data_IF_317014740248
#
_entry.id   IF_317014740248
#
_cell.length_a   1.000
_cell.length_b   1.000
_cell.length_c   1.000
_cell.angle_alpha   90.00
_cell.angle_beta   90.00
_cell.angle_gamma   90.00
#
_symmetry.space_group_name_H-M   'P 1'
#
loop_
_entity.id
_entity.type
_entity.pdbx_description
1 polymer ?
#
# COMPACT_ATOMS: atom_id res chain seq x y z
N UNK A 1 -14.47 41.16 -1.25
CA UNK A 1 -12.59 41.95 -2.34
C UNK A 1 -12.50 40.39 -2.61
N UNK A 2 -12.45 40.09 -3.43
CA UNK A 2 -12.08 38.59 -3.48
C UNK A 2 -10.64 38.82 -4.03
N UNK A 3 -9.63 38.08 -3.81
CA UNK A 3 -8.16 38.39 -4.50
C UNK A 3 -8.23 37.77 -5.49
N UNK A 4 -7.58 38.95 -6.00
CA UNK A 4 -6.91 38.56 -8.22
C UNK A 4 -6.55 37.52 -8.19
N UNK A 5 -7.31 36.66 -9.20
CA UNK A 5 -6.72 35.32 -9.67
C UNK A 5 -5.43 35.72 -10.11
N UNK A 6 -4.25 34.91 -10.09
CA UNK A 6 -2.79 35.46 -10.54
C UNK A 6 -3.01 34.09 -11.35
N UNK A 7 -2.39 35.22 -12.83
CA UNK A 7 -2.33 34.97 -14.14
C UNK A 7 -1.38 34.28 -14.55
N UNK A 8 -0.37 34.14 -12.92
CA UNK A 8 0.95 33.04 -13.54
C UNK A 8 0.84 31.81 -13.18
N UNK A 9 0.28 31.33 -12.41
CA UNK A 9 0.03 30.01 -12.42
C UNK A 9 0.12 29.37 -13.55
N UNK A 10 1.17 28.56 -13.93
CA UNK A 10 1.91 27.78 -15.33
C UNK A 10 0.89 26.84 -15.15
N UNK A 11 0.02 26.67 -16.31
CA UNK A 11 -0.74 25.29 -16.24
C UNK A 11 0.11 24.07 -16.01
N UNK A 12 -0.08 23.63 -15.00
CA UNK A 12 0.35 22.19 -14.53
C UNK A 12 -0.15 20.71 -14.87
N UNK A 13 0.61 20.01 -16.01
CA UNK A 13 0.02 18.68 -16.19
C UNK A 13 -0.49 17.84 -14.75
N UNK A 14 -2.22 17.53 -15.18
CA UNK A 14 -2.43 17.09 -13.42
C UNK A 14 -3.27 17.86 -12.96
N UNK A 15 -3.19 19.28 -13.05
CA UNK A 15 -3.83 20.21 -12.25
C UNK A 15 -5.12 20.93 -13.30
N UNK A 16 -4.75 21.83 -13.90
CA UNK A 16 -6.01 22.52 -15.35
C UNK A 16 -5.73 21.73 -16.67
N UNK A 17 -4.10 21.20 -16.61
CA UNK A 17 -4.02 20.13 -18.36
C UNK A 17 -4.15 18.72 -17.32
N UNK A 18 -4.55 18.31 -18.57
CA UNK A 18 -4.17 16.34 -18.35
C UNK A 18 -2.95 15.96 -18.03
N UNK A 19 -2.71 15.19 -16.97
CA UNK A 19 -1.20 14.72 -17.12
C UNK A 19 -0.57 13.38 -18.20
N UNK A 20 0.30 12.48 -18.02
CA UNK A 20 0.56 11.70 -19.01
C UNK A 20 -0.27 10.50 -18.91
N UNK A 21 -1.16 10.39 -17.82
CA UNK A 21 -2.02 9.78 -17.68
C UNK A 21 -3.45 9.67 -17.63
N UNK A 22 -3.99 10.96 -18.29
CA UNK A 22 -5.23 11.73 -18.45
C UNK A 22 -5.57 11.93 -17.14
N UNK A 23 -4.97 12.09 -16.37
CA UNK A 23 -5.75 13.01 -14.69
C UNK A 23 -5.45 14.19 -14.72
N UNK A 24 -6.61 15.05 -14.31
CA UNK A 24 -6.57 16.31 -13.87
C UNK A 24 -7.02 16.48 -12.41
N UNK A 25 -7.11 17.75 -11.91
CA UNK A 25 -7.76 18.51 -10.31
C UNK A 25 -6.93 17.58 -9.60
N UNK A 26 -5.58 17.24 -10.05
CA UNK A 26 -5.04 16.16 -8.43
C UNK A 26 -4.51 17.35 -7.87
N UNK A 27 -4.95 18.27 -7.66
CA UNK A 27 -4.57 19.61 -6.32
C UNK A 27 -5.76 19.72 -5.86
N UNK A 28 -6.68 19.62 -6.39
CA UNK A 28 -8.27 19.34 -5.59
C UNK A 28 -8.13 18.49 -4.19
N UNK A 29 -7.65 17.68 -4.12
CA UNK A 29 -7.58 16.23 -3.54
C UNK A 29 -7.15 17.05 -2.06
N UNK A 30 -7.96 17.05 -1.18
CA UNK A 30 -7.55 17.55 0.19
C UNK A 30 -7.94 18.85 0.36
N UNK A 31 -8.14 19.88 -0.40
CA UNK A 31 -8.58 21.21 -0.23
C UNK A 31 -9.71 21.55 0.15
N UNK A 32 -10.89 20.70 0.35
CA UNK A 32 -12.09 21.51 1.11
C UNK A 32 -12.20 20.70 2.56
N UNK A 33 -11.19 19.57 3.37
CA UNK A 33 -10.91 19.54 4.05
C UNK A 33 -11.77 19.96 4.98
N UNK A 34 -12.82 19.67 5.70
CA UNK A 34 -13.30 20.71 6.80
C UNK A 34 -13.31 20.02 8.60
N UNK A 35 -13.60 18.58 7.89
CA UNK A 35 -13.91 17.45 9.24
C UNK A 35 -13.20 17.56 10.33
N UNK A 36 -12.05 18.70 10.63
CA UNK A 36 -11.33 18.54 11.53
C UNK A 36 -10.95 20.10 12.20
N UNK A 37 -12.03 20.59 12.86
CA UNK A 37 -11.73 22.08 13.70
C UNK A 37 -10.29 22.45 13.92
N UNK A 38 -9.40 21.92 14.14
CA UNK A 38 -7.78 22.37 14.18
C UNK A 38 -7.52 22.13 12.89
N UNK A 39 -7.49 22.13 11.88
CA UNK A 39 -7.09 22.09 10.80
C UNK A 39 -7.58 23.20 10.04
N UNK A 40 -6.66 23.68 9.03
CA UNK A 40 -7.31 24.75 7.84
C UNK A 40 -6.28 24.50 6.68
N UNK A 41 -7.10 23.91 5.59
CA UNK A 41 -6.06 23.40 4.57
C UNK A 41 -6.03 25.89 3.74
N UNK A 42 -4.62 25.89 3.29
CA UNK A 42 -4.82 26.83 2.54
C UNK A 42 -4.14 26.41 1.19
N UNK A 43 -3.01 25.90 1.06
CA UNK A 43 -3.05 25.38 -0.05
C UNK A 43 -2.57 23.94 -0.35
N UNK A 44 -2.58 23.44 -1.71
CA UNK A 44 -2.30 21.87 -2.51
C UNK A 44 -1.59 22.11 -3.08
N UNK A 45 -0.50 22.08 -3.56
CA UNK A 45 0.86 21.90 -4.54
C UNK A 45 0.95 20.52 -5.12
N UNK A 46 0.48 20.16 -6.34
CA UNK A 46 0.79 18.97 -7.02
C UNK A 46 2.59 18.97 -7.48
N UNK A 47 3.67 18.37 -6.43
CA UNK A 47 5.04 18.51 -6.65
C UNK A 47 5.43 17.81 -7.44
N UNK A 48 4.85 16.21 -7.84
CA UNK A 48 5.50 15.16 -9.18
C UNK A 48 3.94 14.51 -9.11
N UNK A 49 3.96 14.31 -10.45
CA UNK A 49 2.72 13.62 -11.05
C UNK A 49 2.71 12.62 -12.01
N UNK A 50 3.92 11.61 -11.79
CA UNK A 50 4.35 10.67 -12.01
C UNK A 50 3.13 9.72 -12.27
N UNK A 51 4.26 8.22 -11.98
CA UNK A 51 2.80 7.03 -11.87
C UNK A 51 1.95 6.93 -10.98
N UNK A 52 2.26 7.43 -9.57
CA UNK A 52 1.69 7.88 -8.43
C UNK A 52 2.12 9.40 -7.74
N UNK A 53 1.07 9.99 -7.21
CA UNK A 53 0.79 12.06 -7.21
C UNK A 53 1.67 12.15 -5.58
N UNK A 54 2.48 12.96 -5.85
CA UNK A 54 3.14 13.66 -4.48
C UNK A 54 2.51 14.65 -4.44
N UNK A 55 2.14 15.40 -3.57
CA UNK A 55 1.97 16.48 -2.93
C UNK A 55 2.34 17.40 -2.05
N UNK A 56 2.17 18.68 -2.07
CA UNK A 56 2.86 19.24 -0.96
C UNK A 56 1.80 20.06 -0.23
N UNK A 57 0.70 19.81 0.85
CA UNK A 57 0.25 20.74 1.42
C UNK A 57 0.08 21.69 2.64
N UNK A 58 0.27 22.85 2.34
CA UNK A 58 0.44 23.86 3.69
C UNK A 58 -1.41 24.13 4.26
N UNK A 59 -0.78 24.44 5.40
CA UNK A 59 -2.32 24.31 6.24
C UNK A 59 -1.80 24.51 8.00
N UNK A 60 -2.93 25.42 8.46
CA UNK A 60 -3.17 25.41 9.78
C UNK A 60 -3.25 24.94 10.83
N UNK A 61 -2.40 24.47 12.01
CA UNK A 61 -3.05 23.54 12.75
C UNK A 61 -3.34 24.14 14.36
N UNK A 62 -4.10 23.68 14.80
CA UNK A 62 -4.21 24.27 16.05
C UNK A 62 -3.46 23.01 17.31
N UNK A 63 -2.64 24.10 17.79
CA UNK A 63 -2.01 23.30 19.16
C UNK A 63 -2.32 23.23 19.76
N UNK A 64 -2.25 22.04 20.91
CA UNK A 64 -2.78 22.02 22.66
C UNK A 64 -3.07 23.29 23.48
N UNK A 65 -1.95 23.85 23.47
CA UNK A 65 -2.12 25.33 23.96
C UNK A 65 -2.84 25.95 23.12
N UNK A 66 -3.53 26.42 22.46
CA UNK A 66 -4.50 27.04 21.62
C UNK A 66 -4.05 27.79 20.21
N UNK A 67 -2.69 27.89 20.05
CA UNK A 67 -2.10 28.10 19.13
C UNK A 67 -2.35 28.13 17.60
N UNK A 68 -2.47 28.51 16.90
CA UNK A 68 -2.69 28.07 15.71
C UNK A 68 -0.84 28.53 14.36
N UNK A 69 -0.40 27.31 14.09
CA UNK A 69 0.85 27.37 13.73
C UNK A 69 0.78 26.88 12.23
N UNK A 70 0.88 27.89 11.33
CA UNK A 70 1.28 26.98 9.31
C UNK A 70 2.32 26.00 9.53
N UNK A 71 1.52 24.99 9.20
CA UNK A 71 2.63 24.12 8.63
C UNK A 71 2.83 23.27 6.84
N UNK A 72 3.59 22.66 6.01
CA UNK A 72 3.76 22.18 5.42
C UNK A 72 4.13 20.71 5.36
N UNK A 73 3.35 20.15 4.79
CA UNK A 73 3.49 18.06 4.73
C UNK A 73 4.04 17.78 3.09
N UNK A 74 4.51 16.78 2.84
CA UNK A 74 4.45 16.04 1.74
C UNK A 74 3.53 14.96 1.87
N UNK A 75 3.17 14.44 0.64
CA UNK A 75 2.04 13.38 0.71
C UNK A 75 2.08 12.60 -0.28
N UNK A 76 2.66 11.40 -0.27
CA UNK A 76 2.75 10.24 -1.72
C UNK A 76 1.33 9.24 -1.34
N UNK A 77 0.99 9.63 -2.58
CA UNK A 77 -0.19 9.18 -3.03
C UNK A 77 -0.30 8.36 -4.01
N UNK A 78 -0.56 6.60 -3.86
CA UNK A 78 0.01 5.36 -4.39
C UNK A 78 -1.32 4.65 -4.28
N UNK A 79 -2.32 5.18 -4.02
CA UNK A 79 -3.65 4.23 -3.90
C UNK A 79 -3.44 3.08 -2.18
N UNK A 80 -4.57 2.79 -2.67
CA UNK A 80 -4.98 1.95 -1.21
C UNK A 80 -4.90 0.67 -1.64
N UNK A 81 -4.35 -0.66 -0.82
CA UNK A 81 -4.17 -2.22 -1.66
C UNK A 81 -5.05 -3.04 -0.61
N UNK A 82 -4.32 -4.55 -0.88
CA UNK A 82 -4.75 -5.37 0.03
C UNK A 82 -3.67 -6.47 0.24
N UNK A 83 -3.89 -7.16 1.11
CA UNK A 83 -2.75 -8.03 1.11
C UNK A 83 -3.40 -9.48 1.98
N UNK A 84 -2.84 -10.51 1.74
CA UNK A 84 -3.48 -12.14 2.29
C UNK A 84 -2.66 -12.73 2.81
N UNK A 85 -2.92 -13.46 4.26
CA UNK A 85 -2.04 -14.57 4.42
C UNK A 85 -2.72 -15.72 4.03
N UNK A 86 -2.03 -16.70 2.93
CA UNK A 86 -2.00 -17.73 3.09
C UNK A 86 -1.89 -19.32 3.88
N UNK A 87 -2.77 -19.59 4.88
CA UNK A 87 -1.66 -20.75 5.48
C UNK A 87 -2.51 -21.80 4.96
N UNK A 88 -2.25 -23.35 5.32
CA UNK A 88 -2.64 -24.26 5.39
C UNK A 88 -2.80 -25.11 7.18
N UNK A 89 -3.86 -24.89 7.92
CA UNK A 89 -3.96 -25.31 9.38
C UNK A 89 -3.38 -26.65 9.13
N UNK A 90 -3.48 -28.24 8.57
CA UNK A 90 -3.22 -29.18 8.42
C UNK A 90 -1.41 -30.00 8.49
N UNK A 91 -1.10 -28.44 7.53
CA UNK A 91 0.50 -28.98 7.19
C UNK A 91 1.33 -27.58 8.11
N UNK A 92 0.78 -26.57 8.50
CA UNK A 92 1.24 -25.21 9.57
C UNK A 92 2.29 -25.02 8.40
N UNK A 93 1.80 -24.55 6.96
CA UNK A 93 2.62 -24.08 6.00
C UNK A 93 1.25 -22.66 6.02
N UNK A 94 2.48 -21.82 5.26
CA UNK A 94 2.17 -20.37 4.89
C UNK A 94 2.53 -20.44 3.24
N UNK A 95 2.29 -19.93 2.42
CA UNK A 95 2.38 -19.62 1.33
C UNK A 95 2.71 -17.84 1.05
N UNK A 96 3.53 -17.84 0.60
CA UNK A 96 4.66 -16.01 0.65
C UNK A 96 4.48 -15.86 -1.01
N UNK A 97 4.76 -14.67 -1.36
CA UNK A 97 5.65 -14.43 -2.80
C UNK A 97 7.09 -13.85 -2.41
N UNK A 98 8.16 -14.40 -3.64
CA UNK A 98 9.76 -13.66 -2.91
C UNK A 98 9.65 -12.73 -4.48
N UNK A 99 10.10 -11.69 -4.32
CA UNK A 99 10.40 -10.98 -6.03
C UNK A 99 11.07 -9.43 -5.17
N UNK A 100 11.33 -8.82 -6.39
CA UNK A 100 12.58 -7.53 -6.25
C UNK A 100 11.71 -6.11 -6.17
N UNK A 101 12.44 -6.03 -5.21
CA UNK A 101 11.60 -4.54 -4.47
C UNK A 101 12.97 -3.16 -4.65
N UNK A 102 13.00 -2.51 -5.57
CA UNK A 102 13.74 -1.54 -5.86
C UNK A 102 13.83 -0.53 -4.86
N UNK A 103 12.54 -0.33 -4.54
CA UNK A 103 13.26 0.95 -3.27
C UNK A 103 13.62 0.20 -1.78
N UNK A 104 13.44 -1.57 -1.79
CA UNK A 104 14.18 -1.99 -0.22
C UNK A 104 15.61 -2.19 -0.85
N UNK A 105 16.06 -2.38 -2.17
CA UNK A 105 17.28 -2.30 -2.69
C UNK A 105 18.30 -0.97 -2.85
N UNK A 106 17.92 0.24 -2.86
CA UNK A 106 18.42 1.42 -2.97
C UNK A 106 18.49 2.06 -1.41
N UNK A 107 17.47 1.41 -0.54
CA UNK A 107 17.77 1.36 1.09
C UNK A 107 18.67 0.51 1.39
N UNK A 108 19.61 -0.63 1.06
CA UNK A 108 20.43 -0.97 1.42
C UNK A 108 20.10 -2.52 1.83
N UNK A 109 19.05 -2.91 1.18
CA UNK A 109 18.57 -4.53 0.98
C UNK A 109 19.65 -5.59 0.06
N UNK A 110 19.93 -6.63 0.39
CA UNK A 110 21.34 -7.49 0.03
C UNK A 110 21.20 -7.48 -1.37
N UNK A 111 19.73 -8.48 -2.14
CA UNK A 111 19.79 -7.82 -3.29
C UNK A 111 18.08 -7.57 -3.67
N UNK A 112 17.23 -6.79 -2.85
CA UNK A 112 16.36 -6.33 -3.23
C UNK A 112 15.59 -7.47 -3.11
N UNK A 113 15.31 -9.05 -2.77
CA UNK A 113 14.35 -9.96 -3.19
C UNK A 113 14.28 -9.89 -1.52
N UNK A 114 12.70 -9.92 -1.35
CA UNK A 114 11.93 -9.46 -0.44
C UNK A 114 10.83 -10.93 -0.44
N UNK A 115 11.09 -11.30 0.94
CA UNK A 115 9.91 -12.40 1.02
C UNK A 115 8.25 -12.14 1.71
N UNK A 116 6.99 -11.94 1.54
CA UNK A 116 5.97 -10.96 1.67
C UNK A 116 4.89 -12.34 1.32
N UNK A 117 3.81 -11.63 2.07
CA UNK A 117 2.29 -12.09 2.06
C UNK A 117 1.97 -11.34 0.28
N UNK A 118 1.51 -11.88 -0.27
CA UNK A 118 0.63 -11.40 -1.29
C UNK A 118 -0.62 -10.20 -1.21
N UNK A 119 -0.20 -9.26 -2.47
CA UNK A 119 -0.34 -7.86 -2.08
C UNK A 119 -0.89 -7.15 -3.31
N UNK A 120 -1.61 -6.14 -3.40
CA UNK A 120 -1.91 -5.23 -4.69
C UNK A 120 -2.46 -4.52 -4.57
N UNK A 121 -2.55 -3.59 -5.81
CA UNK A 121 -3.51 -2.22 -5.45
C UNK A 121 -4.92 -2.13 -5.75
N UNK A 122 -5.69 -1.70 -5.04
CA UNK A 122 -6.83 -1.86 -5.59
C UNK A 122 -7.84 -1.59 -6.57
N UNK A 123 -6.95 -0.66 -7.74
CA UNK A 123 -7.41 -0.40 -8.83
C UNK A 123 -8.69 -0.27 -9.38
N UNK A 124 -9.36 0.47 -8.21
CA UNK A 124 -10.78 0.58 -8.32
C UNK A 124 -11.80 -0.72 -8.13
N UNK A 125 -11.12 -1.85 -7.86
CA UNK A 125 -11.84 -2.78 -7.33
C UNK A 125 -12.25 -2.94 -5.61
N UNK A 126 -12.88 -3.86 -5.10
CA UNK A 126 -13.43 -3.96 -3.54
C UNK A 126 -12.02 -4.61 -3.01
N UNK A 127 -11.77 -4.18 -2.10
CA UNK A 127 -10.78 -5.33 -1.48
C UNK A 127 -10.52 -6.78 -1.29
N UNK A 128 -12.30 -6.97 -1.32
CA UNK A 128 -11.79 -8.47 -2.01
C UNK A 128 -11.85 -9.13 -3.14
N UNK A 129 -12.40 -8.01 -4.12
CA UNK A 129 -11.99 -8.71 -5.51
C UNK A 129 -10.79 -8.28 -5.77
N UNK A 130 -10.14 -7.26 -5.24
CA UNK A 130 -8.28 -6.95 -5.34
C UNK A 130 -7.53 -7.97 -5.08
N UNK A 131 -8.00 -8.41 -3.89
CA UNK A 131 -6.94 -9.99 -3.17
C UNK A 131 -7.94 -11.18 -3.66
N UNK A 132 -8.64 -11.61 -4.44
CA UNK A 132 -8.93 -12.85 -5.33
C UNK A 132 -8.18 -12.19 -6.79
N UNK A 133 -7.90 -11.18 -7.00
CA UNK A 133 -7.57 -11.22 -8.18
C UNK A 133 -5.68 -11.42 -8.58
N UNK A 134 -5.13 -10.96 -7.11
CA UNK A 134 -3.86 -10.77 -6.62
C UNK A 134 -3.47 -12.21 -6.12
N UNK A 135 -4.06 -13.02 -5.90
CA UNK A 135 -3.87 -13.80 -5.32
C UNK A 135 -3.84 -15.45 -6.53
N UNK A 136 -4.95 -15.27 -7.13
CA UNK A 136 -4.35 -16.17 -8.67
C UNK A 136 -3.30 -15.40 -9.36
N UNK A 137 -3.06 -14.13 -9.82
CA UNK A 137 -1.64 -13.81 -10.37
C UNK A 137 -1.07 -14.00 -9.85
N UNK A 138 -0.63 -13.63 -8.51
CA UNK A 138 0.87 -13.62 -8.07
C UNK A 138 1.11 -15.27 -7.57
N UNK A 139 0.64 -15.92 -6.96
CA UNK A 139 0.57 -17.32 -6.43
C UNK A 139 0.13 -18.55 -6.88
N UNK A 140 -0.70 -18.13 -7.93
CA UNK A 140 -1.66 -18.84 -8.55
C UNK A 140 -2.58 -20.17 -7.57
N UNK A 141 -3.50 -18.95 -6.87
CA UNK A 141 -4.47 -19.26 -5.97
C UNK A 141 -5.81 -18.98 -5.61
N UNK A 142 -6.74 -19.76 -6.31
CA UNK A 142 -7.70 -19.56 -6.57
C UNK A 142 -8.58 -19.27 -4.94
N UNK A 143 -8.89 -18.16 -3.96
CA UNK A 143 -8.95 -18.00 -2.77
C UNK A 143 -10.49 -18.44 -2.44
N UNK A 144 -10.59 -19.01 -1.49
CA UNK A 144 -12.36 -19.30 -0.96
C UNK A 144 -12.74 -17.87 -0.20
N UNK A 145 -13.45 -18.66 0.74
CA UNK A 145 -13.74 -17.33 2.02
C UNK A 145 -12.69 -16.85 2.27
N UNK A 146 -12.80 -15.15 2.79
CA UNK A 146 -11.72 -14.30 2.66
C UNK A 146 -12.57 -13.60 4.10
N UNK A 147 -11.04 -13.71 4.58
CA UNK A 147 -11.27 -13.20 6.80
C UNK A 147 -10.68 -11.95 7.04
N UNK A 148 -11.82 -10.56 6.74
CA UNK A 148 -11.44 -9.44 6.96
C UNK A 148 -10.44 -9.42 8.25
N UNK A 149 -9.27 -9.07 8.29
CA UNK A 149 -8.56 -8.61 9.66
C UNK A 149 -8.95 -7.52 10.27
N UNK A 150 -8.60 -6.18 9.07
CA UNK A 150 -7.83 -4.79 9.54
C UNK A 150 -7.82 -4.35 8.23
N UNK A 151 -8.03 -3.12 8.92
CA UNK A 151 -7.34 -2.02 7.70
C UNK A 151 -6.19 -1.05 8.11
N UNK A 152 -5.02 -0.93 7.33
CA UNK A 152 -4.06 -0.20 8.37
C UNK A 152 -3.32 1.31 7.82
N UNK A 153 -2.74 2.19 8.05
CA UNK A 153 -1.96 2.78 7.72
C UNK A 153 -0.44 2.33 7.66
N UNK A 154 0.00 1.89 6.64
CA UNK A 154 1.49 1.36 6.72
C UNK A 154 2.57 2.22 6.96
N UNK A 155 2.12 4.12 6.58
CA UNK A 155 3.56 4.76 6.89
C UNK A 155 2.87 6.17 6.73
N UNK A 156 1.94 6.33 7.63
CA UNK A 156 1.15 7.93 7.86
C UNK A 156 1.93 8.95 7.78
N UNK A 157 3.01 8.91 8.04
CA UNK A 157 4.09 10.07 8.09
C UNK A 157 3.84 11.06 6.82
N UNK A 158 3.76 10.33 5.58
CA UNK A 158 4.08 10.66 4.24
C UNK A 158 3.42 9.98 3.71
N UNK A 159 2.77 8.77 3.53
CA UNK A 159 2.13 7.88 2.60
C UNK A 159 0.77 7.76 2.74
N UNK A 160 -0.05 8.15 2.13
CA UNK A 160 -1.46 8.19 2.26
C UNK A 160 -2.28 6.30 2.27
N UNK A 161 -1.34 5.54 1.81
CA UNK A 161 -1.91 4.08 1.15
C UNK A 161 -2.27 3.64 2.94
N UNK A 162 -3.50 2.71 2.85
CA UNK A 162 -4.36 2.15 3.65
C UNK A 162 -3.79 0.60 2.96
N UNK A 163 -3.60 -0.23 3.67
CA UNK A 163 -3.76 -1.44 3.20
C UNK A 163 -5.07 -2.56 3.98
N UNK A 164 -5.68 -3.26 3.24
CA UNK A 164 -6.70 -4.40 3.81
C UNK A 164 -6.39 -5.34 4.13
N UNK A 165 -6.46 -6.05 5.26
CA UNK A 165 -6.02 -7.21 5.44
C UNK A 165 -6.97 -8.39 5.66
N UNK A 166 -6.43 -9.62 5.02
CA UNK A 166 -7.10 -10.76 4.77
C UNK A 166 -6.31 -11.78 5.29
N UNK A 167 -7.20 -12.61 5.62
CA UNK A 167 -6.79 -14.22 5.85
C UNK A 167 -7.27 -15.38 5.00
N UNK A 168 -7.05 -16.26 4.61
CA UNK A 168 -7.87 -17.46 3.94
C UNK A 168 -6.83 -18.72 3.93
N UNK A 169 -7.70 -19.96 3.96
CA UNK A 169 -7.07 -21.18 4.46
C UNK A 169 -6.90 -21.69 2.81
N UNK A 170 -5.65 -21.78 2.59
CA UNK A 170 -5.63 -22.70 1.04
C UNK A 170 -5.13 -24.39 1.45
N UNK A 171 -5.11 -25.32 0.68
CA UNK A 171 -4.06 -26.61 0.25
C UNK A 171 -3.47 -26.06 -1.02
N UNK A 172 -2.14 -27.16 -0.68
CA UNK A 172 -1.36 -27.42 -2.22
C UNK A 172 -2.22 -27.59 -3.53
N UNK A 173 -3.24 -28.02 -3.62
CA UNK A 173 -4.02 -28.77 -4.61
C UNK A 173 -4.36 -27.09 -5.56
N UNK A 174 -4.78 -26.63 -4.56
CA UNK A 174 -5.26 -24.82 -5.01
C UNK A 174 -4.57 -23.89 -6.07
N UNK A 175 -2.86 -24.34 -5.54
CA UNK A 175 -1.92 -23.53 -6.66
C UNK A 175 -2.18 -24.07 -8.00
N UNK A 176 -2.29 -23.48 -8.99
CA UNK A 176 -1.96 -23.85 -10.23
C UNK A 176 -1.32 -22.20 -11.17
N UNK A 177 -0.32 -22.38 -11.65
CA UNK A 177 0.05 -20.95 -12.28
C UNK A 177 1.17 -20.46 -11.09
N UNK A 178 0.65 -18.86 -11.13
CA UNK A 178 1.53 -17.79 -10.76
C UNK A 178 2.45 -17.01 -11.31
N UNK A 179 3.43 -16.61 -10.47
CA UNK A 179 4.41 -15.61 -11.36
C UNK A 179 4.08 -13.98 -11.37
N UNK A 180 3.06 -13.51 -11.30
CA UNK A 180 3.13 -11.80 -11.54
C UNK A 180 2.61 -12.21 -13.27
N UNK A 181 2.73 -10.87 -13.38
CA UNK A 181 2.01 -10.25 -14.88
C UNK A 181 3.57 -10.13 -15.53
N UNK A 182 3.61 -10.86 -16.67
CA UNK A 182 4.90 -10.61 -17.66
C UNK A 182 5.09 -9.19 -18.16
N UNK A 183 3.91 -8.42 -18.37
CA UNK A 183 3.52 -6.96 -19.44
C UNK A 183 3.87 -6.13 -18.63
N UNK A 184 3.61 -6.37 -16.75
CA UNK A 184 4.07 -5.11 -15.80
C UNK A 184 5.24 -5.67 -15.38
N UNK A 185 6.37 -6.34 -16.19
CA UNK A 185 8.04 -6.57 -15.75
C UNK A 185 7.58 -7.39 -13.84
N UNK A 186 6.88 -7.76 -13.50
CA UNK A 186 6.67 -8.58 -12.56
C UNK A 186 7.35 -10.09 -12.59
N UNK A 187 8.02 -10.23 -11.75
CA UNK A 187 8.97 -11.76 -11.82
C UNK A 187 8.90 -12.29 -9.97
N UNK A 188 7.69 -12.91 -9.66
CA UNK A 188 7.00 -13.22 -8.49
C UNK A 188 7.35 -15.23 -8.41
N UNK A 189 8.19 -15.46 -7.84
CA UNK A 189 8.62 -17.09 -6.97
C UNK A 189 7.28 -17.30 -5.53
N UNK A 190 6.77 -18.24 -5.72
CA UNK A 190 6.24 -18.66 -4.81
C UNK A 190 6.56 -19.44 -3.79
N UNK A 191 6.57 -18.80 -2.49
CA UNK A 191 7.25 -19.97 -1.08
C UNK A 191 6.53 -20.05 -0.57
N UNK A 192 7.04 -21.83 -0.02
CA UNK A 192 6.31 -22.13 0.71
C UNK A 192 6.90 -22.55 1.83
N UNK A 193 6.64 -21.85 3.30
CA UNK A 193 7.55 -22.02 4.46
C UNK A 193 6.73 -22.51 5.86
N UNK A 194 6.97 -23.13 6.51
CA UNK A 194 6.68 -23.83 8.04
C UNK A 194 6.58 -22.88 8.94
N UNK A 195 5.80 -22.95 9.24
CA UNK A 195 4.77 -21.30 9.95
C UNK A 195 6.42 -21.14 10.93
N UNK A 196 6.44 -22.52 11.67
CA UNK A 196 7.08 -22.69 12.75
C UNK A 196 8.84 -21.71 12.27
N UNK A 197 8.95 -22.06 11.33
CA UNK A 197 9.90 -21.50 10.13
C UNK A 197 10.37 -19.69 9.96
N UNK A 198 8.98 -19.09 9.57
CA UNK A 198 8.40 -18.05 9.45
C UNK A 198 8.85 -17.16 10.49
N UNK A 199 8.69 -17.82 11.76
CA UNK A 199 8.97 -17.05 12.81
C UNK A 199 10.56 -16.60 12.86
N UNK A 200 11.43 -17.26 13.61
CA UNK A 200 12.58 -17.46 13.26
C UNK A 200 13.11 -16.32 12.28
N UNK A 201 12.67 -16.33 10.74
CA UNK A 201 13.04 -15.47 9.75
C UNK A 201 12.63 -13.98 9.99
N UNK A 202 12.10 -13.63 10.58
CA UNK A 202 11.68 -12.68 11.30
C UNK A 202 12.82 -12.15 11.89
N UNK A 203 13.24 -12.91 12.92
CA UNK A 203 13.92 -12.43 14.19
C UNK A 203 15.69 -12.15 13.18
N UNK A 204 15.92 -13.12 12.24
CA UNK A 204 17.79 -12.93 11.45
C UNK A 204 17.15 -12.05 10.48
N UNK A 205 16.27 -11.48 9.93
CA UNK A 205 16.01 -10.47 9.09
C UNK A 205 15.96 -10.92 7.67
N UNK A 206 15.53 -12.31 7.49
CA UNK A 206 15.38 -12.85 5.86
C UNK A 206 13.42 -12.56 5.85
N UNK A 207 12.99 -12.33 6.48
CA UNK A 207 11.78 -11.76 6.40
C UNK A 207 11.58 -9.88 7.19
N UNK A 208 11.73 -9.58 6.03
CA UNK A 208 11.58 -7.51 6.66
C UNK A 208 10.37 -6.74 6.04
N UNK A 209 9.23 -7.85 5.43
CA UNK A 209 8.21 -6.53 5.20
C UNK A 209 7.45 -6.31 6.10
N UNK A 210 6.69 -5.48 6.21
CA UNK A 210 6.28 -4.86 7.63
C UNK A 210 4.42 -5.67 7.63
N UNK A 211 4.21 -5.79 6.37
CA UNK A 211 2.41 -6.12 6.34
C UNK A 211 2.97 -7.89 6.54
N UNK A 212 4.15 -8.54 6.19
CA UNK A 212 4.27 -10.04 6.47
C UNK A 212 4.36 -9.87 7.50
N UNK A 213 5.43 -9.19 8.32
CA UNK A 213 5.36 -9.60 9.75
C UNK A 213 4.03 -9.50 10.34
N UNK A 214 3.41 -8.18 10.29
CA UNK A 214 1.72 -8.48 10.63
C UNK A 214 1.29 -9.49 10.89
N UNK A 215 1.00 -10.13 9.31
CA UNK A 215 0.31 -11.37 8.96
C UNK A 215 0.94 -12.50 10.18
N UNK A 216 2.04 -12.69 10.01
CA UNK A 216 2.86 -13.82 10.68
C UNK A 216 2.40 -14.07 12.17
N UNK A 217 2.75 -12.73 12.89
CA UNK A 217 2.75 -12.24 14.32
C UNK A 217 0.85 -12.80 14.37
N UNK A 218 -0.09 -12.08 13.74
CA UNK A 218 -1.76 -12.58 13.40
C UNK A 218 -1.76 -13.85 13.86
N UNK A 219 -1.29 -14.57 12.99
CA UNK A 219 -0.85 -16.33 12.68
C UNK A 219 -1.00 -17.04 14.36
N UNK A 220 0.32 -16.42 14.70
CA UNK A 220 0.50 -16.71 15.79
C UNK A 220 -0.02 -16.42 16.99
N UNK A 221 -0.94 -15.56 16.93
CA UNK A 221 -2.25 -15.28 18.02
C UNK A 221 -3.29 -15.83 17.73
N UNK A 222 -3.89 -16.32 16.65
CA UNK A 222 -5.11 -16.94 16.19
C UNK A 222 -5.00 -18.00 15.52
N UNK A 223 -4.56 -18.73 14.90
CA UNK A 223 -4.15 -19.71 13.77
C UNK A 223 -3.43 -21.26 14.49
N UNK A 224 -2.50 -20.74 15.28
CA UNK A 224 -1.24 -21.87 15.64
C UNK A 224 -1.21 -21.80 17.05
#
# INVERSE_FOLDING_TARGET
MSAPDDPTASARPGTTTPDARGRTGLDAVGRDLDRNPGVRIHDVEVTSDGWHVLRRTTFDFLGRDGVWTTQSRETYDRGNGATILLYDPDARTILLSRQFRFPAYVNEHPDGLLIEAAAGLLDDDSAEDAMRREAAEELGVTVGTLRHLFDLYMSPGSVTERVHFFAAPYTAGDVDGGGGVEEEGEEIEAVTIGYDEALPMIADGRIVDGKTVILLQWAALNLF
#
